data_IF_562842498720
#
_entry.id   IF_562842498720
#
_cell.length_a   1.000
_cell.length_b   1.000
_cell.length_c   1.000
_cell.angle_alpha   90.00
_cell.angle_beta   90.00
_cell.angle_gamma   90.00
#
_symmetry.space_group_name_H-M   'P 1'
#
loop_
_entity.id
_entity.type
_entity.pdbx_description
1 polymer ?
#
# COMPACT_ATOMS: atom_id res chain seq x y z
N UNK A 1 -12.53 -16.32 1.78
CA UNK A 1 -12.90 -15.76 2.45
C UNK A 1 -11.72 -14.17 2.46
N UNK A 2 -12.20 -13.57 2.37
CA UNK A 2 -10.85 -12.84 2.01
C UNK A 2 -10.41 -12.12 3.49
N UNK A 3 -9.51 -12.07 3.95
CA UNK A 3 -9.01 -11.59 5.08
C UNK A 3 -8.78 -10.07 5.02
N UNK A 4 -9.30 -9.42 5.33
CA UNK A 4 -8.59 -7.80 5.79
C UNK A 4 -7.43 -8.60 7.01
N UNK A 5 -6.19 -8.45 7.10
CA UNK A 5 -4.86 -8.50 7.88
C UNK A 5 -5.23 -7.46 8.74
N UNK A 6 -6.04 -7.54 9.39
CA UNK A 6 -6.18 -6.49 10.46
C UNK A 6 -5.41 -5.36 11.33
N UNK A 7 -4.19 -6.21 10.87
CA UNK A 7 -2.58 -5.93 11.78
C UNK A 7 -1.56 -5.34 10.15
N UNK A 8 -2.02 -4.73 9.26
CA UNK A 8 -1.03 -4.51 8.65
C UNK A 8 -0.52 -2.78 9.04
N UNK A 9 0.11 -2.44 9.56
CA UNK A 9 0.67 -0.97 9.90
C UNK A 9 2.35 -0.60 8.86
N UNK A 10 2.03 0.47 9.23
CA UNK A 10 3.70 1.23 8.25
C UNK A 10 4.80 2.01 9.29
N UNK A 11 5.55 1.45 9.22
CA UNK A 11 6.68 2.00 10.29
C UNK A 11 7.80 2.94 9.03
N UNK A 12 7.19 4.47 9.66
CA UNK A 12 8.90 5.26 8.80
C UNK A 12 10.37 4.49 8.96
N UNK A 13 10.81 4.77 7.74
CA UNK A 13 12.10 4.28 8.19
C UNK A 13 13.04 5.42 7.48
N UNK A 14 12.70 5.75 6.73
CA UNK A 14 13.08 7.44 5.85
C UNK A 14 11.89 8.43 5.45
N UNK A 15 12.30 9.64 6.18
CA UNK A 15 11.51 10.57 6.17
C UNK A 15 11.69 11.17 4.69
N UNK A 16 10.26 11.81 4.29
CA UNK A 16 9.81 12.18 3.06
C UNK A 16 10.52 14.02 2.79
N UNK A 17 11.04 14.01 1.67
CA UNK A 17 11.62 15.50 1.17
C UNK A 17 10.70 15.68 0.44
N UNK A 18 10.87 17.39 -0.06
CA UNK A 18 10.38 17.84 -1.09
C UNK A 18 10.21 17.23 -2.67
N UNK A 19 11.65 16.90 -2.58
CA UNK A 19 11.51 15.89 -4.19
C UNK A 19 11.71 14.67 -4.06
N UNK A 20 11.22 14.01 -2.90
CA UNK A 20 11.01 12.32 -2.43
C UNK A 20 10.34 12.04 -1.52
N UNK A 21 9.21 10.76 -2.17
CA UNK A 21 8.60 10.14 -0.95
C UNK A 21 9.87 9.69 0.01
N UNK A 22 8.95 9.44 1.46
CA UNK A 22 9.47 8.79 2.14
C UNK A 22 9.49 7.21 1.82
N UNK A 23 9.82 6.78 2.82
CA UNK A 23 9.81 5.03 2.62
C UNK A 23 9.40 4.15 4.02
N UNK A 24 8.43 3.55 4.02
CA UNK A 24 8.25 2.81 5.07
C UNK A 24 7.86 1.37 4.81
N UNK A 25 8.60 1.18 5.87
CA UNK A 25 8.36 -0.43 6.00
C UNK A 25 6.92 -0.92 6.39
N UNK A 26 6.58 -2.39 5.45
CA UNK A 26 5.17 -3.01 5.95
C UNK A 26 5.49 -3.68 7.12
N UNK A 27 4.84 -3.60 7.77
CA UNK A 27 4.34 -4.59 9.33
C UNK A 27 3.13 -5.41 8.93
N UNK A 28 3.44 -6.71 9.50
CA UNK A 28 2.31 -7.82 8.99
C UNK A 28 2.22 -8.58 10.65
N UNK A 29 1.04 -7.90 11.46
CA UNK A 29 1.10 -8.55 12.53
C UNK A 29 2.55 -7.95 13.72
N UNK A 30 2.48 -7.02 13.32
CA UNK A 30 3.57 -5.91 14.08
C UNK A 30 4.90 -5.98 13.82
N UNK A 31 5.59 -7.59 13.01
CA UNK A 31 6.45 -7.65 12.26
C UNK A 31 7.00 -7.50 11.14
N UNK A 32 8.06 -6.59 11.22
CA UNK A 32 8.43 -6.13 10.35
C UNK A 32 8.59 -7.18 8.73
N UNK A 33 7.80 -6.41 7.25
CA UNK A 33 8.40 -7.32 6.43
C UNK A 33 9.37 -7.20 5.69
N UNK A 34 10.16 -6.15 6.02
CA UNK A 34 11.33 -5.90 5.11
C UNK A 34 10.78 -5.70 3.35
N UNK A 35 9.68 -4.97 3.35
CA UNK A 35 9.30 -4.57 2.19
C UNK A 35 9.11 -3.15 2.51
N UNK A 36 9.54 -2.24 1.56
CA UNK A 36 9.44 -0.56 1.85
C UNK A 36 8.27 -0.18 0.70
N UNK A 37 7.72 1.26 1.32
CA UNK A 37 6.35 1.28 0.71
C UNK A 37 6.51 2.75 0.32
N UNK A 38 6.45 3.66 -0.25
CA UNK A 38 6.44 5.38 -0.32
C UNK A 38 5.60 6.01 0.41
N UNK A 39 4.74 5.41 0.92
CA UNK A 39 3.50 6.25 1.69
C UNK A 39 3.10 5.69 2.53
N UNK A 40 2.20 6.77 3.78
CA UNK A 40 1.94 6.91 5.27
C UNK A 40 1.09 6.17 5.72
N UNK A 41 -0.36 5.85 4.98
CA UNK A 41 -1.53 5.57 5.27
C UNK A 41 -1.69 4.29 4.77
N UNK A 42 -2.05 3.16 5.63
CA UNK A 42 -2.91 1.81 4.55
C UNK A 42 -4.04 2.45 5.25
N UNK A 43 -4.79 2.15 3.72
CA UNK A 43 -6.43 2.35 3.45
C UNK A 43 -7.14 1.01 3.96
N UNK A 44 -6.23 0.00 3.35
CA UNK A 44 -6.94 -1.27 3.38
C UNK A 44 -5.96 -2.16 2.77
N UNK A 45 -6.05 -3.57 3.51
CA UNK A 45 -5.08 -4.63 2.78
C UNK A 45 -5.77 -5.97 2.54
N UNK A 46 -5.88 -6.28 1.68
CA UNK A 46 -6.97 -7.57 0.46
C UNK A 46 -5.41 -8.85 0.35
N UNK A 47 -5.79 -9.89 1.31
CA UNK A 47 -4.94 -11.24 0.68
C UNK A 47 -5.50 -11.98 -0.51
N UNK A 48 -4.79 -11.40 -1.79
CA UNK A 48 -5.37 -11.84 -2.38
C UNK A 48 -5.04 -13.51 -3.09
N UNK A 49 -3.64 -14.14 -2.51
CA UNK A 49 -3.58 -15.71 -2.02
C UNK A 49 -2.89 -16.09 -1.16
N UNK A 50 -2.61 -17.08 -1.20
CA UNK A 50 -1.73 -17.36 -0.04
C UNK A 50 -0.39 -16.91 0.34
N UNK A 51 -0.15 -16.22 -1.01
CA UNK A 51 1.75 -15.56 -0.40
C UNK A 51 1.19 -14.05 -0.73
N UNK A 52 0.25 -13.68 -1.47
CA UNK A 52 0.58 -11.84 -1.79
C UNK A 52 -0.38 -10.93 -1.57
N UNK A 53 -0.17 -10.20 -0.87
CA UNK A 53 -1.27 -9.09 -0.52
C UNK A 53 -1.28 -8.16 -1.47
N UNK A 54 -2.60 -7.53 -1.56
CA UNK A 54 -2.94 -5.90 -2.00
C UNK A 54 -2.96 -4.79 -0.95
N UNK A 55 -1.96 -3.90 -1.57
CA UNK A 55 -2.35 -2.68 -0.22
C UNK A 55 -2.14 -1.40 -0.82
N UNK A 56 -3.50 -0.98 -0.19
CA UNK A 56 -4.58 0.02 -0.43
C UNK A 56 -3.65 1.35 -0.01
N UNK A 57 -3.17 2.77 -0.20
CA UNK A 57 -2.21 3.21 0.68
C UNK A 57 -2.63 4.97 0.01
N UNK A 58 -2.50 5.66 0.89
CA UNK A 58 -2.58 6.92 0.89
C UNK A 58 -1.67 7.94 1.27
N UNK A 59 -0.93 9.18 1.28
CA UNK A 59 -0.28 9.98 1.56
C UNK A 59 -0.81 11.06 2.44
N UNK A 60 -2.21 10.60 3.03
CA UNK A 60 -2.40 11.76 3.92
C UNK A 60 -2.13 13.23 3.42
N UNK A 61 -2.28 13.33 2.32
CA UNK A 61 -2.16 14.91 1.46
C UNK A 61 -3.04 15.56 1.44
N UNK A 62 -3.67 16.69 1.97
CA UNK A 62 -5.28 17.48 1.55
C UNK A 62 -4.87 17.46 0.36
N UNK A 63 -6.07 17.48 -0.41
CA UNK A 63 -6.38 17.92 -2.24
C UNK A 63 -5.83 16.71 -2.89
N UNK A 64 -4.74 15.92 -2.87
CA UNK A 64 -4.35 15.33 -3.47
C UNK A 64 -4.46 14.12 -3.98
N UNK A 65 -5.05 13.29 -2.39
CA UNK A 65 -6.24 11.99 -2.79
C UNK A 65 -6.10 10.73 -3.81
N UNK A 66 -4.27 10.72 -4.02
CA UNK A 66 -3.97 9.86 -4.98
C UNK A 66 -3.93 8.09 -4.27
N UNK A 67 -4.62 7.70 -4.50
CA UNK A 67 -4.48 5.93 -3.93
C UNK A 67 -3.04 4.93 -4.61
N UNK A 68 -2.53 4.73 -4.16
CA UNK A 68 -1.55 3.76 -4.21
C UNK A 68 -1.85 2.76 -4.17
N UNK A 69 -2.14 1.63 -5.12
CA UNK A 69 -2.26 -0.13 -4.72
C UNK A 69 -0.80 -0.68 -5.32
N UNK A 70 -0.09 -1.19 -4.13
CA UNK A 70 1.10 -2.00 -4.32
C UNK A 70 0.42 -3.75 -3.81
N UNK A 71 1.05 -4.14 -5.14
CA UNK A 71 1.07 -5.50 -4.55
C UNK A 71 2.37 -6.04 -4.09
N UNK A 72 2.38 -6.85 -3.07
CA UNK A 72 3.39 -7.58 -2.07
C UNK A 72 3.47 -8.89 -2.17
N UNK A 73 4.60 -9.05 -2.60
CA UNK A 73 5.10 -10.86 -1.83
C UNK A 73 6.36 -10.67 -0.85
N UNK A 74 5.26 -10.83 0.05
CA UNK A 74 7.03 -11.06 1.43
C UNK A 74 8.06 -12.03 1.35
N UNK A 75 7.97 -12.54 0.06
CA UNK A 75 9.42 -12.96 -0.12
C UNK A 75 10.23 -12.46 -1.14
N UNK A 76 9.28 -11.74 -2.17
CA UNK A 76 10.10 -10.77 -2.88
C UNK A 76 9.58 -8.85 -3.22
N UNK A 77 9.46 -8.64 -2.30
CA UNK A 77 9.04 -7.51 -2.12
C UNK A 77 7.66 -6.95 -2.63
N UNK A 78 7.53 -5.52 -3.17
CA UNK A 78 6.92 -4.89 -3.78
C UNK A 78 6.84 -5.81 -5.17
N UNK A 79 6.05 -6.03 -6.07
CA UNK A 79 5.74 -6.51 -7.59
C UNK A 79 5.29 -5.48 -7.59
N UNK A 80 4.85 -4.67 -8.00
CA UNK A 80 3.61 -3.46 -8.16
C UNK A 80 3.20 -2.52 -7.97
N UNK A 81 3.54 -1.88 -8.17
CA UNK A 81 2.82 -0.24 -7.48
C UNK A 81 2.30 0.71 -8.68
N UNK A 82 0.69 0.88 -8.32
CA UNK A 82 -0.30 1.62 -9.73
C UNK A 82 -0.61 2.73 -8.50
N UNK A 83 -0.59 4.02 -9.64
CA UNK A 83 -0.97 5.09 -8.76
C UNK A 83 -2.66 5.24 -9.35
N UNK A 84 -3.37 5.73 -8.82
CA UNK A 84 -5.07 6.21 -9.85
C UNK A 84 -4.94 7.60 -8.60
N UNK A 85 -5.73 8.60 -9.25
CA UNK A 85 -5.53 9.75 -9.46
C UNK A 85 -4.24 10.69 -9.02
N UNK A 86 -4.13 11.71 -9.21
CA UNK A 86 -2.87 12.93 -8.63
C UNK A 86 -4.16 13.92 -8.50
N UNK A 87 -2.68 15.64 -8.13
CA UNK A 87 -3.69 16.49 -7.70
C UNK A 87 -4.54 16.93 -8.61
N UNK A 88 -5.92 17.45 -8.29
CA UNK A 88 -6.62 17.94 -9.02
C UNK A 88 -7.40 16.51 -10.03
N UNK A 89 -6.91 15.57 -9.91
CA UNK A 89 -7.57 14.34 -10.69
C UNK A 89 -7.78 13.11 -10.33
N UNK A 90 -8.90 12.99 -9.83
CA UNK A 90 -9.61 11.24 -9.09
C UNK A 90 -9.92 10.23 -10.03
N UNK A 91 -9.54 9.11 -9.56
CA UNK A 91 -9.50 7.62 -10.37
C UNK A 91 -10.68 6.95 -9.61
N UNK A 92 -11.09 5.92 -9.71
CA UNK A 92 -12.24 4.70 -9.13
C UNK A 92 -11.64 3.49 -9.13
N UNK A 93 -11.14 2.69 -8.43
CA UNK A 93 -10.83 1.38 -8.28
C UNK A 93 -12.20 0.49 -8.02
N UNK A 94 -12.66 0.16 -8.86
CA UNK A 94 -13.71 -0.94 -8.07
C UNK A 94 -14.51 -2.25 -8.94
N UNK A 95 -15.20 -2.88 -8.32
CA UNK A 95 -15.35 -4.49 -8.66
C UNK A 95 -13.85 -5.21 -9.03
N UNK A 96 -13.20 -5.10 -7.66
CA UNK A 96 -12.37 -5.85 -7.38
C UNK A 96 -12.85 -7.71 -7.60
N UNK A 97 -12.13 -8.02 -8.68
CA UNK A 97 -12.61 -9.34 -8.52
C UNK A 97 -10.99 -10.50 -8.31
N UNK A 98 -10.71 -11.39 -7.52
CA UNK A 98 -9.52 -11.70 -7.24
C UNK A 98 -10.16 -13.81 -7.54
N UNK A 99 -9.43 -13.65 -8.76
CA UNK A 99 -9.40 -14.83 -9.54
C UNK A 99 -8.59 -15.97 -8.56
N UNK A 100 -9.20 -17.47 -8.39
CA UNK A 100 -8.04 -18.08 -7.38
C UNK A 100 -7.41 -18.99 -8.19
#
# INVERSE_FOLDING_TARGET
MFKLPDNVTLQLREEPIPTSMGKYEVLIAGKGAGIMVPVQVPEAAVQVDDKRLLLFLTDDVLYEEALKIALLDPKDGAKEILTLGSAYLTGSFTDLNILR
#
